data_IF_868978487253
#
_entry.id   IF_868978487253
#
_cell.length_a   1.000
_cell.length_b   1.000
_cell.length_c   1.000
_cell.angle_alpha   90.00
_cell.angle_beta   90.00
_cell.angle_gamma   90.00
#
_symmetry.space_group_name_H-M   'P 1'
#
loop_
_entity.id
_entity.type
_entity.pdbx_description
1 polymer ?
#
# COMPACT_ATOMS: atom_id res chain seq x y z
N UNK A 1 -4.41 -11.89 -9.44
CA UNK A 1 -3.59 -11.41 -8.35
C UNK A 1 -3.53 -11.88 -7.13
N UNK A 2 -2.19 -12.11 -6.92
CA UNK A 2 -1.76 -13.17 -5.65
C UNK A 2 -1.40 -11.82 -4.65
N UNK A 3 -1.14 -12.42 -3.72
CA UNK A 3 0.12 -11.29 -2.41
C UNK A 3 1.48 -11.86 -2.89
N UNK A 4 2.05 -10.70 -3.29
CA UNK A 4 3.49 -10.66 -3.18
C UNK A 4 4.19 -10.17 -1.77
N UNK A 5 5.14 -10.54 -1.62
CA UNK A 5 5.99 -10.44 -0.63
C UNK A 5 7.15 -9.15 -1.21
N UNK A 6 6.93 -8.27 0.09
CA UNK A 6 7.69 -7.18 -0.28
C UNK A 6 8.25 -7.42 1.06
N UNK A 7 10.04 -6.60 0.69
CA UNK A 7 11.11 -6.56 1.83
C UNK A 7 11.21 -5.27 2.55
N UNK A 8 10.09 -5.67 3.65
CA UNK A 8 10.67 -3.95 4.53
C UNK A 8 11.25 -3.62 5.15
N UNK A 9 11.39 -2.60 5.62
CA UNK A 9 12.48 -2.72 7.06
C UNK A 9 11.69 -2.99 8.79
N UNK A 10 12.53 -3.50 9.45
CA UNK A 10 12.18 -3.40 11.04
C UNK A 10 13.14 -2.76 11.68
N UNK A 11 12.97 -2.31 12.55
CA UNK A 11 13.68 -2.03 13.62
C UNK A 11 14.13 -3.09 15.07
N UNK A 12 15.74 -3.11 14.64
CA UNK A 12 16.77 -4.00 15.55
C UNK A 12 16.90 -2.77 16.81
N UNK A 13 18.12 -3.97 17.39
CA UNK A 13 19.11 -2.70 18.35
C UNK A 13 19.53 -2.03 17.55
N UNK A 14 20.21 -2.15 16.43
CA UNK A 14 21.29 -1.26 15.70
C UNK A 14 20.95 -1.67 14.53
N UNK A 15 20.01 -0.17 14.15
CA UNK A 15 19.69 -0.16 12.82
C UNK A 15 18.20 -0.98 12.18
N UNK A 16 18.37 -1.07 11.38
CA UNK A 16 17.04 -2.11 10.62
C UNK A 16 17.49 -3.30 9.83
N UNK A 17 16.41 -3.76 10.10
CA UNK A 17 16.94 -5.02 9.17
C UNK A 17 15.73 -5.64 8.26
N UNK A 18 15.66 -6.29 7.12
CA UNK A 18 14.73 -6.42 6.23
C UNK A 18 13.77 -7.49 6.31
N UNK A 19 12.70 -7.49 5.87
CA UNK A 19 12.07 -9.02 6.45
C UNK A 19 11.01 -8.94 5.19
N UNK A 20 10.37 -10.28 4.62
CA UNK A 20 9.48 -9.87 3.89
C UNK A 20 8.32 -10.22 4.26
N UNK A 21 7.11 -9.07 3.85
CA UNK A 21 5.59 -9.05 4.35
C UNK A 21 5.16 -9.06 3.15
N UNK A 22 3.81 -9.89 3.68
CA UNK A 22 2.65 -10.01 2.26
C UNK A 22 1.81 -9.04 2.31
N UNK A 23 2.05 -8.86 1.52
CA UNK A 23 0.95 -7.68 0.53
C UNK A 23 0.11 -7.67 -0.15
N UNK A 24 -0.80 -7.37 -0.49
CA UNK A 24 -2.27 -7.65 -1.53
C UNK A 24 -3.34 -6.28 -1.48
N UNK A 25 -2.95 -6.30 -3.19
CA UNK A 25 -3.65 -4.86 -3.35
C UNK A 25 -4.73 -5.41 -4.44
N UNK A 26 -6.13 -5.38 -3.79
CA UNK A 26 -7.52 -5.82 -4.58
C UNK A 26 -8.01 -4.25 -3.79
N UNK A 27 -9.36 -4.74 -4.47
CA UNK A 27 -10.31 -3.71 -4.95
C UNK A 27 -10.43 -3.29 -3.14
N UNK A 28 -11.15 -4.15 -2.07
CA UNK A 28 -10.96 -3.98 -0.56
C UNK A 28 -10.05 -3.07 -0.11
N UNK A 29 -8.44 -3.86 -0.52
CA UNK A 29 -7.35 -2.56 0.01
C UNK A 29 -8.04 -0.89 -0.38
N UNK A 30 -7.62 -0.86 -1.62
CA UNK A 30 -8.03 0.62 -1.74
C UNK A 30 -9.09 1.45 -1.50
N UNK A 31 -10.51 0.65 -1.00
CA UNK A 31 -11.14 1.04 -0.63
C UNK A 31 -11.16 1.20 1.00
N UNK A 32 -10.42 0.59 1.56
CA UNK A 32 -9.67 0.78 2.79
C UNK A 32 -8.38 1.87 2.95
N UNK A 33 -7.92 1.98 1.93
CA UNK A 33 -7.26 3.12 2.07
C UNK A 33 -7.55 4.19 1.71
N UNK A 34 -8.78 4.44 0.93
CA UNK A 34 -9.62 5.59 0.89
C UNK A 34 -10.09 6.38 1.94
N UNK A 35 -10.77 5.17 2.94
CA UNK A 35 -11.13 5.38 4.25
C UNK A 35 -10.18 5.96 5.27
N UNK A 36 -9.43 6.01 5.10
CA UNK A 36 -8.14 5.93 5.92
C UNK A 36 -7.41 7.35 5.64
N UNK A 37 -7.56 7.57 4.31
CA UNK A 37 -7.16 9.37 4.05
C UNK A 37 -8.46 9.92 3.75
N UNK A 38 -9.64 9.56 3.85
CA UNK A 38 -10.81 10.87 3.50
C UNK A 38 -10.84 11.25 2.34
N UNK A 39 -10.82 9.95 1.57
CA UNK A 39 -10.67 10.71 -0.30
C UNK A 39 -11.42 9.61 -0.95
N UNK A 40 -12.22 10.34 -2.56
CA UNK A 40 -12.95 9.60 -3.10
C UNK A 40 -12.01 8.19 -3.84
N UNK A 41 -12.30 7.72 -3.81
CA UNK A 41 -12.09 6.36 -5.18
C UNK A 41 -11.59 7.01 -5.86
N UNK A 42 -12.28 8.03 -6.83
CA UNK A 42 -11.32 8.42 -7.99
C UNK A 42 -10.31 9.46 -7.74
N UNK A 43 -10.45 9.68 -6.43
CA UNK A 43 -9.05 10.40 -6.40
C UNK A 43 -8.03 9.84 -5.91
N UNK A 44 -7.92 8.85 -6.29
CA UNK A 44 -6.77 7.81 -5.55
C UNK A 44 -5.33 7.77 -6.18
N UNK A 45 -5.04 8.68 -7.20
CA UNK A 45 -4.58 8.85 -8.30
C UNK A 45 -3.85 10.18 -7.65
N UNK A 46 -4.31 11.06 -7.39
CA UNK A 46 -3.98 12.85 -7.08
C UNK A 46 -3.18 12.56 -5.66
N UNK A 47 -4.22 11.63 -4.75
CA UNK A 47 -3.45 11.27 -3.55
C UNK A 47 -1.76 11.44 -3.35
N UNK A 48 -1.90 10.17 -4.71
CA UNK A 48 -0.85 9.87 -4.56
C UNK A 48 0.44 10.76 -5.01
N UNK A 49 -0.15 11.28 -6.06
CA UNK A 49 0.91 12.52 -6.57
C UNK A 49 0.95 13.44 -5.11
N UNK A 50 -0.03 13.81 -4.53
CA UNK A 50 -0.04 15.45 -3.35
C UNK A 50 0.18 14.80 -1.90
N UNK A 51 0.10 13.41 -1.69
CA UNK A 51 -0.07 12.89 0.14
C UNK A 51 1.03 11.29 -0.37
N UNK A 52 1.87 11.40 -0.95
CA UNK A 52 2.59 10.16 -1.58
C UNK A 52 2.64 9.48 0.07
N UNK A 53 3.51 10.03 1.34
CA UNK A 53 4.00 9.52 2.06
C UNK A 53 2.86 9.24 3.15
N UNK A 54 1.68 9.84 3.05
CA UNK A 54 0.45 8.96 3.78
C UNK A 54 -0.41 7.93 2.96
N UNK A 55 -0.42 7.99 1.49
CA UNK A 55 -0.49 7.00 0.89
C UNK A 55 -0.03 5.34 0.70
N UNK A 56 1.31 5.88 0.98
CA UNK A 56 2.33 4.94 1.00
C UNK A 56 1.94 3.77 2.56
N UNK A 57 1.92 4.82 3.29
CA UNK A 57 1.50 4.13 4.48
C UNK A 57 0.11 3.31 4.66
N UNK A 58 -0.45 4.12 3.98
CA UNK A 58 -2.06 3.28 4.24
C UNK A 58 -2.16 2.14 3.12
N UNK A 59 -1.61 2.33 1.83
CA UNK A 59 -1.69 0.97 1.16
C UNK A 59 -0.63 -0.23 1.73
N UNK A 60 0.55 0.31 2.41
CA UNK A 60 1.30 -0.92 2.85
C UNK A 60 0.61 -1.71 4.27
N UNK A 61 -0.25 -0.82 5.17
CA UNK A 61 -0.67 -1.54 6.20
C UNK A 61 -2.41 -2.03 5.74
N UNK A 62 -3.05 -1.63 4.85
CA UNK A 62 -4.07 -2.01 4.60
C UNK A 62 -3.81 -2.89 3.44
N UNK A 63 -2.53 -3.60 2.43
CA UNK A 63 -2.41 -4.21 1.97
C UNK A 63 -1.94 -5.37 2.78
N UNK A 64 -1.20 -5.45 3.91
CA UNK A 64 -0.64 -6.06 4.64
C UNK A 64 -2.13 -7.07 5.32
N UNK A 65 -3.07 -5.88 6.05
CA UNK A 65 -4.34 -6.67 6.20
C UNK A 65 -4.78 -7.04 5.30
N UNK A 66 -5.17 -6.99 4.21
CA UNK A 66 -5.60 -7.88 3.24
C UNK A 66 -5.48 -9.08 2.77
N UNK A 67 -4.16 -8.87 3.28
CA UNK A 67 -3.01 -10.74 2.89
C UNK A 67 -3.24 -11.49 3.87
N UNK A 68 -3.20 -10.80 4.96
CA UNK A 68 -3.84 -11.63 5.81
C UNK A 68 -5.06 -11.95 5.97
N UNK A 69 -5.76 -11.26 5.72
CA UNK A 69 -7.19 -11.87 5.76
C UNK A 69 -7.43 -12.87 4.97
N UNK A 70 -6.63 -12.83 3.75
CA UNK A 70 -6.59 -13.55 2.69
C UNK A 70 -6.47 -15.01 3.05
N UNK A 71 -5.27 -15.15 3.67
CA UNK A 71 -4.97 -16.60 4.69
C UNK A 71 -5.24 -16.80 5.94
N UNK A 72 -6.42 -16.44 5.97
CA UNK A 72 -7.03 -16.17 7.46
C UNK A 72 -5.91 -15.72 9.14
N UNK A 73 -5.04 -15.14 8.90
CA UNK A 73 -4.07 -15.19 9.79
C UNK A 73 -4.42 -13.78 10.36
N UNK A 74 -4.22 -13.87 11.62
CA UNK A 74 -4.50 -12.33 12.61
C UNK A 74 -2.59 -11.59 12.45
N UNK A 75 -2.98 -10.52 12.33
CA UNK A 75 -1.89 -9.42 11.77
C UNK A 75 -1.21 -9.21 12.80
N UNK A 76 0.35 -9.77 12.69
CA UNK A 76 1.32 -9.25 13.98
C UNK A 76 1.78 -7.74 14.08
N UNK A 77 1.59 -7.31 12.85
CA UNK A 77 2.30 -5.65 12.51
C UNK A 77 1.12 -4.77 12.67
N UNK A 78 1.26 -3.47 12.95
CA UNK A 78 0.93 -2.68 13.57
C UNK A 78 0.94 -1.16 12.50
N UNK A 79 -0.24 -0.49 12.97
CA UNK A 79 -0.32 0.80 11.87
C UNK A 79 1.35 1.65 12.04
N UNK A 80 1.52 1.28 13.80
CA UNK A 80 3.47 2.14 14.09
C UNK A 80 4.78 0.93 13.02
N UNK A 81 4.33 -0.19 12.76
CA UNK A 81 5.16 -0.87 11.72
C UNK A 81 5.22 0.02 10.50
N UNK A 82 3.84 0.16 9.51
CA UNK A 82 3.38 0.36 8.67
C UNK A 82 4.64 2.21 8.60
N UNK A 83 4.39 2.61 9.46
CA UNK A 83 5.25 3.80 9.43
C UNK A 83 7.11 3.84 9.35
N UNK A 84 6.88 3.20 10.16
CA UNK A 84 8.60 2.66 10.13
C UNK A 84 8.82 2.01 8.34
N UNK A 85 7.73 1.44 7.95
CA UNK A 85 8.06 0.46 6.57
C UNK A 85 8.19 2.06 5.73
N UNK A 86 7.46 2.90 5.41
CA UNK A 86 7.45 3.77 4.82
C UNK A 86 8.95 4.72 4.80
N UNK A 87 9.26 5.03 6.42
CA UNK A 87 10.35 6.13 6.37
C UNK A 87 11.48 5.44 5.89
N UNK A 88 11.57 4.39 6.13
CA UNK A 88 12.99 3.39 5.76
C UNK A 88 12.76 2.08 4.59
N UNK A 89 12.49 2.12 3.79
CA UNK A 89 11.82 1.16 2.89
C UNK A 89 12.92 1.56 1.25
N UNK A 90 13.38 0.88 1.09
CA UNK A 90 14.56 0.68 -0.26
C UNK A 90 13.69 1.01 -1.31
N UNK A 91 14.49 1.67 -2.15
CA UNK A 91 13.99 2.08 -3.42
C UNK A 91 13.44 1.05 -4.61
N UNK A 92 14.31 -0.31 -4.25
CA UNK A 92 13.77 -1.51 -4.88
C UNK A 92 12.44 -1.66 -4.28
N UNK A 93 12.01 -1.68 -3.04
CA UNK A 93 10.40 -2.20 -2.50
C UNK A 93 9.56 -1.08 -2.99
N UNK A 94 10.27 0.37 -2.59
CA UNK A 94 9.21 1.05 -3.17
C UNK A 94 8.64 1.17 -4.81
N UNK A 95 9.69 1.25 -5.26
CA UNK A 95 9.45 0.59 -6.96
C UNK A 95 8.12 -0.88 -6.98
N UNK A 96 8.76 -1.45 -6.61
CA UNK A 96 7.64 -2.95 -6.97
C UNK A 96 6.46 -2.73 -5.65
N UNK A 97 6.48 -2.18 -4.79
CA UNK A 97 5.20 -1.63 -4.25
C UNK A 97 4.05 -0.21 -5.18
N UNK A 98 4.98 0.81 -5.79
CA UNK A 98 4.51 1.45 -6.83
C UNK A 98 3.57 0.61 -8.36
N UNK A 99 4.49 -0.34 -8.64
CA UNK A 99 3.84 -1.28 -9.75
C UNK A 99 3.01 -1.61 -9.41
N UNK A 100 2.84 -2.44 -8.19
CA UNK A 100 1.65 -3.30 -7.60
C UNK A 100 0.36 -2.28 -7.92
N UNK A 101 0.18 -1.22 -7.23
CA UNK A 101 -0.45 -0.33 -7.11
C UNK A 101 -1.05 0.22 -8.30
N UNK A 102 0.13 0.70 -9.39
CA UNK A 102 -0.15 1.31 -10.24
C UNK A 102 -1.12 -0.09 -11.87
N UNK A 103 -0.63 -1.26 -11.70
CA UNK A 103 -0.71 -2.37 -12.52
C UNK A 103 -2.62 -2.48 -11.83
N UNK A 104 -2.94 -1.93 -10.53
CA UNK A 104 -4.44 -2.44 -10.42
C UNK A 104 -5.00 -0.86 -10.84
N UNK A 105 -4.49 -0.06 -10.86
CA UNK A 105 -4.80 1.23 -10.74
C UNK A 105 -5.53 1.37 -12.69
N UNK A 106 -4.48 1.53 -12.89
CA UNK A 106 -4.56 0.83 -14.64
C UNK A 106 -5.46 0.02 -15.09
N UNK A 107 -5.76 -1.04 -14.23
CA UNK A 107 -5.99 -2.17 -14.89
C UNK A 107 -8.10 -1.64 -14.94
N UNK A 108 -8.32 -1.21 -13.84
CA UNK A 108 -9.94 -0.58 -13.45
C UNK A 108 -9.72 0.98 -13.81
N UNK A 109 -8.79 1.64 -14.45
CA UNK A 109 -8.76 2.63 -14.42
C UNK A 109 -9.71 3.91 -13.87
N UNK A 110 -9.22 4.13 -12.74
CA UNK A 110 -9.60 4.37 -11.54
C UNK A 110 -9.47 6.16 -11.64
N UNK A 111 -8.42 6.17 -12.57
CA UNK A 111 -7.74 7.39 -12.98
C UNK A 111 -8.57 8.00 -13.80
N UNK A 112 -9.27 7.23 -14.98
CA UNK A 112 -10.09 8.06 -15.81
C UNK A 112 -11.26 9.00 -15.72
N UNK A 113 -11.61 8.39 -14.24
CA UNK A 113 -12.77 9.01 -14.13
C UNK A 113 -12.82 10.89 -14.46
N UNK A 114 -11.87 11.50 -13.97
CA UNK A 114 -11.62 13.13 -14.70
C UNK A 114 -11.75 12.86 -15.96
N UNK A 115 -11.22 12.34 -16.78
CA UNK A 115 -10.89 12.70 -17.85
C UNK A 115 -12.09 12.23 -18.81
N UNK A 116 -12.53 11.22 -18.43
CA UNK A 116 -13.76 10.77 -19.11
C UNK A 116 -15.20 11.96 -19.17
N UNK A 117 -14.83 13.16 -18.54
CA UNK A 117 -15.99 14.67 -18.14
C UNK A 117 -15.33 15.38 -19.51
N UNK A 118 -14.72 14.93 -20.35
CA UNK A 118 -14.44 15.95 -20.68
C UNK A 118 -15.97 15.35 -22.45
#
# INVERSE_FOLDING_TARGET
>A
MGIEKIKLPFKKSFGYTEKEVPILINMGTLENVCVMLEVEFGDLSDSLKEKGTDFFVAIMYQGYLSACKEVYQKPKYTFHHAVIWQEHISQGSMKELLRMVEAFIGKYKITDSKKKVK
#
